data_IF_898934108448
#
_entry.id   IF_898934108448
#
_cell.length_a   1.000
_cell.length_b   1.000
_cell.length_c   1.000
_cell.angle_alpha   90.00
_cell.angle_beta   90.00
_cell.angle_gamma   90.00
#
_symmetry.space_group_name_H-M   'P 1'
#
loop_
_entity.id
_entity.type
_entity.pdbx_description
1 polymer ?
#
# COMPACT_ATOMS: atom_id res chain seq x y z
N UNK A 1 25.17 57.33 -32.30
CA UNK A 1 24.26 56.96 -30.69
C UNK A 1 23.25 58.14 -30.51
N UNK A 2 23.33 59.41 -31.30
CA UNK A 2 22.10 60.24 -30.88
C UNK A 2 20.79 59.45 -32.00
N UNK A 3 20.84 59.26 -32.79
CA UNK A 3 20.18 58.30 -33.97
C UNK A 3 19.02 57.44 -33.20
N UNK A 4 19.79 56.57 -32.30
CA UNK A 4 19.25 55.48 -31.84
C UNK A 4 18.63 56.33 -30.46
N UNK A 5 18.64 57.60 -29.91
CA UNK A 5 17.89 58.30 -28.83
C UNK A 5 16.70 58.73 -29.22
N UNK A 6 16.91 59.22 -30.48
CA UNK A 6 15.96 59.98 -31.41
C UNK A 6 14.79 58.70 -31.73
N UNK A 7 15.15 57.66 -32.38
CA UNK A 7 14.31 56.68 -32.35
C UNK A 7 13.92 56.07 -31.61
N UNK A 8 13.96 56.02 -30.18
CA UNK A 8 13.44 55.16 -28.99
C UNK A 8 12.37 56.52 -28.33
N UNK A 9 12.86 57.57 -28.45
CA UNK A 9 12.08 58.55 -28.64
C UNK A 9 10.73 58.53 -29.25
N UNK A 10 10.64 58.34 -30.35
CA UNK A 10 10.03 58.39 -31.87
C UNK A 10 8.85 57.68 -31.57
N UNK A 11 9.43 56.23 -31.25
CA UNK A 11 8.14 54.91 -30.65
C UNK A 11 7.75 55.27 -29.26
N UNK A 12 8.21 55.78 -28.30
CA UNK A 12 8.08 55.89 -27.40
C UNK A 12 6.46 56.97 -27.21
N UNK A 13 6.98 57.87 -27.74
CA UNK A 13 5.87 59.22 -28.52
C UNK A 13 4.79 59.07 -29.04
N UNK A 14 5.05 57.85 -30.17
CA UNK A 14 4.19 57.58 -30.87
C UNK A 14 4.00 59.05 -31.78
N UNK A 15 4.89 59.85 -31.63
CA UNK A 15 4.78 61.39 -32.69
C UNK A 15 5.10 61.27 -33.98
N UNK A 16 4.27 61.57 -34.84
CA UNK A 16 4.22 61.71 -36.36
C UNK A 16 3.02 61.50 -37.08
N UNK A 17 3.08 61.70 -38.39
CA UNK A 17 1.40 61.35 -39.22
C UNK A 17 1.86 60.02 -39.62
N UNK A 18 2.36 59.24 -39.25
CA UNK A 18 3.10 57.97 -40.12
C UNK A 18 2.41 57.05 -39.09
N UNK A 19 2.40 57.28 -37.48
CA UNK A 19 1.64 56.61 -36.44
C UNK A 19 0.05 56.95 -36.79
N UNK A 20 -0.73 57.71 -37.37
CA UNK A 20 -1.93 57.64 -37.25
C UNK A 20 -2.34 56.26 -38.38
N UNK A 21 -3.22 55.41 -37.67
CA UNK A 21 -4.19 54.39 -38.30
C UNK A 21 -3.41 52.61 -38.16
N UNK A 22 -2.11 52.95 -37.45
CA UNK A 22 -1.22 52.31 -37.46
C UNK A 22 -1.60 50.58 -37.23
N UNK A 23 -1.58 49.76 -37.40
CA UNK A 23 -2.24 48.42 -37.01
C UNK A 23 -1.76 48.06 -36.01
N UNK A 24 -2.39 47.12 -34.62
CA UNK A 24 -1.84 46.74 -33.13
C UNK A 24 -0.51 46.06 -33.29
N UNK A 25 -0.86 45.01 -34.52
CA UNK A 25 0.54 44.09 -34.64
C UNK A 25 1.76 45.18 -34.94
N UNK A 26 2.05 46.35 -35.64
CA UNK A 26 2.41 46.61 -36.29
C UNK A 26 3.21 47.55 -34.90
N UNK A 27 2.26 48.10 -33.97
CA UNK A 27 2.75 48.67 -32.65
C UNK A 27 3.76 47.88 -31.79
N UNK A 28 3.23 46.65 -31.73
CA UNK A 28 3.65 45.75 -30.87
C UNK A 28 5.24 45.02 -31.20
N UNK A 29 5.21 45.15 -32.90
CA UNK A 29 6.51 45.19 -33.40
C UNK A 29 7.60 45.92 -33.16
N UNK A 30 7.06 47.43 -33.27
CA UNK A 30 8.04 48.67 -33.20
C UNK A 30 8.51 48.58 -31.51
N UNK A 31 7.23 48.38 -30.67
CA UNK A 31 7.99 48.03 -29.01
C UNK A 31 8.73 47.00 -28.96
N UNK A 32 8.89 45.63 -29.66
CA UNK A 32 9.73 45.06 -29.69
C UNK A 32 11.44 45.68 -30.01
N UNK A 33 11.01 45.80 -31.50
CA UNK A 33 12.27 46.83 -31.68
C UNK A 33 12.78 47.65 -30.95
N UNK A 34 12.16 48.36 -30.37
CA UNK A 34 12.61 49.60 -29.25
C UNK A 34 13.66 48.76 -28.13
N UNK A 35 12.99 47.56 -27.76
CA UNK A 35 13.27 46.56 -26.88
C UNK A 35 14.77 45.71 -26.76
N UNK A 36 14.82 45.66 -28.39
CA UNK A 36 16.55 45.14 -28.98
C UNK A 36 17.05 46.24 -28.64
N UNK A 37 16.62 47.15 -29.50
CA UNK A 37 18.16 48.71 -29.36
C UNK A 37 18.64 49.14 -27.81
N UNK A 38 18.04 48.54 -26.84
CA UNK A 38 18.75 48.15 -25.41
C UNK A 38 19.29 47.59 -24.80
N UNK A 39 19.18 46.13 -25.77
CA UNK A 39 19.77 45.16 -25.36
C UNK A 39 21.67 45.26 -24.92
N UNK A 40 22.37 44.75 -24.46
CA UNK A 40 23.73 45.24 -23.86
C UNK A 40 24.78 44.68 -25.14
N UNK A 41 24.07 43.46 -25.47
CA UNK A 41 24.98 42.76 -27.11
C UNK A 41 24.74 43.46 -28.29
N UNK A 42 23.88 44.20 -28.27
CA UNK A 42 23.64 45.14 -29.73
C UNK A 42 24.55 46.19 -29.37
N UNK A 43 24.36 47.07 -28.17
CA UNK A 43 25.47 47.88 -28.20
C UNK A 43 26.57 48.01 -27.99
N UNK A 44 27.34 46.58 -28.17
CA UNK A 44 28.59 46.05 -28.20
C UNK A 44 28.86 45.86 -30.06
N UNK A 45 28.03 46.12 -30.79
CA UNK A 45 28.12 45.87 -32.48
C UNK A 45 27.66 47.41 -32.64
N UNK A 46 28.61 47.99 -33.30
CA UNK A 46 27.98 49.46 -33.83
C UNK A 46 27.70 49.22 -35.21
N UNK A 47 28.05 47.47 -35.91
CA UNK A 47 27.20 47.65 -37.54
C UNK A 47 25.85 47.58 -37.06
N UNK A 48 25.72 46.41 -35.88
CA UNK A 48 23.91 45.70 -36.02
C UNK A 48 22.69 47.39 -35.73
N UNK A 49 23.74 48.06 -34.95
CA UNK A 49 23.12 49.60 -34.55
C UNK A 49 22.55 50.22 -35.32
N UNK A 50 23.72 50.45 -36.66
CA UNK A 50 23.44 51.32 -37.98
C UNK A 50 22.41 50.21 -39.03
N UNK A 51 22.41 49.37 -38.76
CA UNK A 51 21.72 48.25 -39.95
C UNK A 51 20.19 48.70 -39.21
N UNK A 52 19.81 48.62 -38.07
CA UNK A 52 18.63 48.63 -37.35
C UNK A 52 18.25 49.77 -37.41
N UNK A 53 18.76 50.96 -37.22
CA UNK A 53 18.84 52.49 -37.29
C UNK A 53 18.12 52.65 -39.00
N UNK A 54 18.95 52.11 -40.30
CA UNK A 54 18.77 51.99 -41.73
C UNK A 54 17.26 51.39 -42.03
N UNK A 55 16.74 50.08 -41.44
CA UNK A 55 15.76 49.46 -41.01
C UNK A 55 14.79 50.39 -40.46
N UNK A 56 14.55 50.90 -39.53
CA UNK A 56 13.54 51.41 -39.05
C UNK A 56 13.70 52.76 -40.10
N UNK A 57 14.51 53.45 -40.53
CA UNK A 57 14.43 54.78 -41.22
C UNK A 57 13.38 54.56 -42.46
N UNK A 58 13.80 53.85 -43.14
CA UNK A 58 13.13 52.73 -44.04
C UNK A 58 11.59 52.21 -43.71
N UNK A 59 11.40 51.93 -42.78
CA UNK A 59 9.82 51.56 -42.53
C UNK A 59 9.13 52.39 -42.42
N UNK A 60 9.61 54.05 -41.65
CA UNK A 60 9.40 55.39 -41.02
C UNK A 60 8.84 56.01 -42.60
N UNK A 61 9.84 55.69 -43.64
CA UNK A 61 9.53 56.44 -45.16
C UNK A 61 8.10 55.98 -45.44
N UNK A 62 7.98 55.01 -45.40
CA UNK A 62 7.00 54.28 -45.95
C UNK A 62 5.57 53.97 -45.24
N UNK A 63 5.64 55.14 -43.99
CA UNK A 63 4.41 54.61 -43.00
C UNK A 63 4.20 53.30 -42.66
N UNK A 64 5.13 53.00 -42.56
CA UNK A 64 5.70 51.58 -41.38
C UNK A 64 4.24 50.36 -42.39
N UNK A 65 4.16 50.56 -43.73
CA UNK A 65 3.71 49.91 -44.56
C UNK A 65 4.77 48.74 -45.12
N UNK A 66 5.63 48.73 -45.09
CA UNK A 66 6.91 47.65 -45.50
C UNK A 66 7.76 47.39 -43.90
N UNK A 67 7.08 47.07 -43.19
CA UNK A 67 7.64 46.26 -41.79
C UNK A 67 8.27 44.85 -41.68
N UNK A 68 8.23 43.86 -43.10
CA UNK A 68 8.97 42.52 -42.94
C UNK A 68 10.32 42.84 -43.11
N UNK A 69 11.23 43.32 -43.33
CA UNK A 69 12.58 43.25 -43.11
C UNK A 69 13.24 43.60 -41.38
N UNK A 70 12.19 44.26 -40.88
CA UNK A 70 12.09 44.78 -39.54
C UNK A 70 11.50 43.37 -38.64
N UNK A 71 10.76 42.74 -39.28
CA UNK A 71 10.34 41.38 -38.50
C UNK A 71 11.38 40.23 -38.72
N UNK A 72 11.70 40.29 -39.65
CA UNK A 72 12.64 39.35 -40.25
C UNK A 72 14.25 39.44 -39.29
N UNK A 73 14.59 40.67 -38.76
CA UNK A 73 15.48 40.97 -37.81
C UNK A 73 14.95 40.71 -36.53
N UNK A 74 14.37 41.07 -36.56
CA UNK A 74 13.43 40.72 -34.71
C UNK A 74 13.50 38.90 -34.65
N UNK A 75 13.27 38.28 -36.07
CA UNK A 75 13.67 36.92 -35.67
C UNK A 75 14.70 36.38 -35.53
N UNK A 76 15.41 36.92 -36.39
CA UNK A 76 16.82 36.30 -36.24
C UNK A 76 17.30 36.92 -34.60
N UNK A 77 17.53 38.35 -34.20
CA UNK A 77 17.96 38.59 -32.96
C UNK A 77 17.35 37.76 -31.65
N UNK A 78 16.20 37.58 -32.26
CA UNK A 78 15.13 36.69 -30.86
C UNK A 78 15.84 35.00 -30.99
N UNK A 79 16.01 34.61 -32.18
CA UNK A 79 17.43 33.46 -32.49
C UNK A 79 18.64 33.28 -31.82
N UNK A 80 18.70 35.12 -31.50
CA UNK A 80 20.57 34.83 -31.96
C UNK A 80 20.24 35.48 -30.06
N UNK A 81 19.67 36.12 -29.90
CA UNK A 81 20.10 36.88 -27.69
C UNK A 81 18.56 36.26 -27.45
N UNK A 82 17.80 35.19 -27.73
CA UNK A 82 16.83 34.72 -27.27
C UNK A 82 15.38 35.22 -27.28
N UNK A 83 14.25 34.50 -27.47
CA UNK A 83 12.73 35.41 -27.34
C UNK A 83 12.68 36.14 -26.06
N UNK A 84 12.22 37.02 -25.88
CA UNK A 84 11.30 38.10 -25.11
C UNK A 84 10.38 38.38 -25.39
N UNK A 85 9.23 37.48 -25.13
CA UNK A 85 7.48 37.85 -24.86
C UNK A 85 7.43 39.19 -24.02
N UNK A 86 6.79 40.06 -24.62
CA UNK A 86 6.50 41.51 -24.17
C UNK A 86 5.16 41.03 -22.78
N UNK A 87 5.45 39.70 -22.12
CA UNK A 87 4.68 39.78 -20.81
C UNK A 87 5.48 40.83 -19.76
N UNK A 88 5.32 41.80 -19.41
CA UNK A 88 5.54 42.30 -18.09
C UNK A 88 5.77 41.39 -17.22
N UNK A 89 7.54 41.17 -16.54
CA UNK A 89 7.68 40.84 -15.44
C UNK A 89 7.13 41.50 -14.00
N UNK A 90 5.92 41.14 -13.89
CA UNK A 90 5.05 41.30 -12.76
C UNK A 90 5.27 39.88 -11.75
N UNK A 91 6.66 40.14 -11.62
CA UNK A 91 6.82 39.48 -10.13
C UNK A 91 5.66 39.26 -9.59
N UNK A 92 4.55 38.09 -10.00
CA UNK A 92 3.76 37.65 -9.31
C UNK A 92 4.05 36.85 -7.98
N UNK A 93 3.62 37.37 -6.64
CA UNK A 93 3.75 37.39 -5.24
C UNK A 93 3.01 35.36 -5.57
N UNK A 94 4.07 34.54 -4.73
CA UNK A 94 3.97 33.63 -4.51
C UNK A 94 2.58 33.30 -3.63
N UNK A 95 1.30 32.11 -4.58
CA UNK A 95 0.22 32.44 -4.70
C UNK A 95 -0.33 31.32 -2.77
N UNK A 96 0.80 30.89 -2.63
CA UNK A 96 0.66 29.68 -1.09
C UNK A 96 1.76 29.90 -0.17
N UNK A 97 1.38 29.74 0.94
CA UNK A 97 1.97 29.93 2.13
C UNK A 97 2.34 28.78 2.09
N UNK A 98 1.64 27.35 1.92
CA UNK A 98 2.17 25.96 2.06
C UNK A 98 2.38 25.02 0.81
N UNK A 99 3.22 24.99 0.15
CA UNK A 99 2.95 24.45 -1.21
C UNK A 99 3.33 23.12 -1.71
N UNK A 100 3.78 21.88 -0.22
CA UNK A 100 3.28 20.95 -0.13
C UNK A 100 1.66 20.72 0.03
N UNK A 101 1.01 21.14 1.14
CA UNK A 101 -0.13 20.66 1.15
C UNK A 101 -0.96 21.41 0.21
N UNK A 102 -0.88 22.78 -0.71
CA UNK A 102 -1.50 23.10 -2.17
C UNK A 102 -1.43 21.95 -2.96
N UNK A 103 -0.93 21.67 -2.63
CA UNK A 103 -0.17 20.44 -3.96
C UNK A 103 -1.14 19.20 -3.76
N UNK A 104 -1.40 18.89 -2.37
CA UNK A 104 -2.05 18.02 -2.04
C UNK A 104 -3.27 17.79 -2.12
N UNK A 105 -3.94 19.09 -1.55
CA UNK A 105 -5.19 19.67 -2.10
C UNK A 105 -5.60 19.57 -3.37
N UNK A 106 -5.11 20.38 -4.42
CA UNK A 106 -4.82 20.49 -5.90
C UNK A 106 -5.17 18.87 -6.33
N UNK A 107 -4.42 18.12 -5.83
CA UNK A 107 -4.48 16.48 -6.24
C UNK A 107 -5.63 15.68 -5.81
N UNK A 108 -5.82 16.27 -4.28
CA UNK A 108 -7.16 15.63 -4.09
C UNK A 108 -8.50 16.06 -5.05
N UNK A 109 -8.62 17.56 -4.95
CA UNK A 109 -9.98 18.49 -5.85
C UNK A 109 -9.90 17.57 -7.18
N UNK A 110 -8.66 17.24 -7.98
CA UNK A 110 -8.79 16.99 -9.41
C UNK A 110 -9.02 15.21 -9.34
N UNK A 111 -8.96 14.46 -8.09
CA UNK A 111 -9.08 13.20 -8.42
C UNK A 111 -10.40 13.22 -7.88
N UNK A 112 -10.96 14.03 -7.10
CA UNK A 112 -12.44 14.06 -6.79
C UNK A 112 -13.21 13.94 -8.14
N UNK A 113 -12.81 15.24 -8.56
CA UNK A 113 -13.71 15.50 -9.75
C UNK A 113 -13.62 14.24 -10.63
N UNK A 114 -12.45 14.07 -11.40
CA UNK A 114 -12.26 12.91 -11.89
C UNK A 114 -13.36 11.08 -11.98
N UNK A 115 -13.75 11.48 -10.93
CA UNK A 115 -14.48 10.19 -9.82
C UNK A 115 -15.39 10.28 -9.99
N UNK A 116 -16.42 11.85 -9.95
CA UNK A 116 -17.57 12.39 -10.41
C UNK A 116 -18.14 12.26 -12.03
N UNK A 117 -19.82 12.75 -12.01
CA UNK A 117 -20.16 12.10 -13.15
C UNK A 117 -19.55 13.30 -14.01
N UNK A 118 -19.17 14.69 -13.75
CA UNK A 118 -18.54 15.50 -14.38
C UNK A 118 -17.18 14.69 -15.16
N UNK A 119 -16.22 14.27 -14.09
CA UNK A 119 -15.07 13.55 -14.91
C UNK A 119 -15.14 12.36 -15.90
N UNK A 120 -16.22 11.93 -15.73
CA UNK A 120 -16.26 10.43 -16.59
C UNK A 120 -17.05 10.83 -17.93
N UNK A 121 -17.37 11.54 -17.60
CA UNK A 121 -18.30 12.44 -19.27
C UNK A 121 -16.77 12.85 -19.95
N UNK A 122 -15.97 13.38 -19.20
CA UNK A 122 -14.58 13.92 -20.45
C UNK A 122 -14.50 13.46 -21.34
N UNK A 123 -14.15 14.28 -22.39
CA UNK A 123 -13.27 13.10 -23.78
C UNK A 123 -11.95 12.69 -22.52
N UNK A 124 -11.69 11.21 -23.65
CA UNK A 124 -10.89 10.11 -23.34
C UNK A 124 -9.11 11.45 -23.23
N UNK A 125 -9.06 11.63 -24.10
CA UNK A 125 -7.52 12.30 -24.14
C UNK A 125 -7.54 13.60 -22.94
N UNK A 126 -9.03 14.77 -22.46
CA UNK A 126 -8.91 15.18 -21.71
C UNK A 126 -8.76 14.15 -20.66
N UNK A 127 -9.38 13.24 -19.77
CA UNK A 127 -8.81 12.19 -18.70
C UNK A 127 -7.21 12.09 -19.04
N UNK A 128 -6.44 11.96 -20.06
CA UNK A 128 -5.53 11.16 -19.86
C UNK A 128 -4.77 12.78 -19.69
N UNK A 129 -4.96 13.61 -19.85
CA UNK A 129 -4.23 15.02 -19.50
C UNK A 129 -4.47 15.32 -18.29
N UNK A 130 -5.33 14.83 -17.41
CA UNK A 130 -5.55 15.34 -16.13
C UNK A 130 -4.85 13.70 -14.99
N UNK A 131 -4.76 13.26 -15.86
CA UNK A 131 -4.14 11.73 -15.26
C UNK A 131 -3.07 12.39 -15.01
N UNK A 132 -1.88 12.81 -16.29
CA UNK A 132 -0.65 12.93 -16.23
C UNK A 132 -0.31 14.00 -15.28
N UNK A 133 -1.53 15.28 -15.28
CA UNK A 133 -1.07 16.00 -14.47
C UNK A 133 -0.71 15.68 -12.80
N UNK A 134 -2.07 15.15 -12.76
CA UNK A 134 -2.17 14.61 -11.16
C UNK A 134 -1.34 13.75 -11.09
N UNK A 135 -0.16 13.04 -11.61
CA UNK A 135 0.60 12.56 -11.99
C UNK A 135 2.42 13.15 -11.74
N UNK A 136 2.29 14.47 -12.38
CA UNK A 136 3.27 15.37 -12.15
C UNK A 136 2.94 16.02 -10.40
N UNK A 137 1.73 16.41 -10.00
CA UNK A 137 1.50 16.73 -8.59
C UNK A 137 2.38 15.79 -7.73
N UNK A 138 2.80 14.66 -7.81
CA UNK A 138 3.50 13.36 -6.83
C UNK A 138 4.86 13.74 -7.15
N UNK A 139 5.16 14.23 -8.21
CA UNK A 139 6.64 14.58 -8.29
C UNK A 139 7.73 15.59 -7.35
N UNK A 140 8.62 14.53 -6.84
CA UNK A 140 9.33 14.78 -5.57
C UNK A 140 9.58 16.33 -5.79
N UNK A 141 9.84 16.97 -6.92
CA UNK A 141 10.45 18.18 -6.74
C UNK A 141 9.75 19.72 -7.07
N UNK A 142 8.16 19.18 -7.44
CA UNK A 142 7.81 20.16 -7.57
C UNK A 142 7.52 20.92 -6.21
N UNK A 143 7.64 20.71 -5.22
CA UNK A 143 7.54 21.49 -3.82
C UNK A 143 8.72 22.43 -3.94
N UNK A 144 9.82 21.90 -4.71
CA UNK A 144 11.40 23.06 -4.57
C UNK A 144 10.67 23.84 -6.03
N UNK A 145 9.84 23.69 -6.52
CA UNK A 145 9.52 25.25 -7.84
C UNK A 145 8.09 25.98 -7.76
N UNK A 146 8.16 26.40 -6.27
CA UNK A 146 6.59 27.28 -6.09
C UNK A 146 5.86 28.07 -7.42
N UNK A 147 6.89 28.65 -8.33
CA UNK A 147 6.33 29.27 -9.91
C UNK A 147 5.71 28.34 -10.26
N UNK A 148 6.31 27.22 -10.44
CA UNK A 148 5.97 26.04 -11.49
C UNK A 148 4.55 25.76 -11.73
N UNK A 149 4.22 25.38 -9.68
CA UNK A 149 2.84 24.78 -9.25
C UNK A 149 1.96 26.11 -9.25
N UNK A 150 2.42 27.49 -8.86
CA UNK A 150 1.54 28.56 -9.14
C UNK A 150 1.04 28.82 -10.83
N UNK A 151 1.60 28.61 -11.71
CA UNK A 151 1.47 27.92 -13.39
C UNK A 151 0.53 26.92 -13.50
N UNK A 152 1.28 25.51 -12.66
CA UNK A 152 -0.25 24.50 -13.11
C UNK A 152 -1.34 24.57 -12.69
N UNK A 153 -1.12 25.50 -11.13
CA UNK A 153 -2.82 25.79 -10.46
C UNK A 153 -3.23 26.99 -11.54
N UNK A 154 -3.21 27.78 -11.25
CA UNK A 154 -3.72 28.45 -12.98
C UNK A 154 -4.26 28.18 -14.17
N UNK A 155 -3.62 27.61 -14.53
CA UNK A 155 -3.67 26.82 -15.71
C UNK A 155 -5.07 25.60 -16.03
N UNK A 156 -5.09 24.82 -14.69
CA UNK A 156 -5.92 23.92 -13.88
C UNK A 156 -6.95 24.86 -13.75
N UNK A 157 -7.26 25.71 -13.44
CA UNK A 157 -8.94 26.87 -12.87
C UNK A 157 -8.91 27.13 -13.81
N UNK A 158 -8.33 27.84 -15.30
CA UNK A 158 -8.50 28.35 -16.16
C UNK A 158 -9.33 26.88 -17.22
N UNK A 159 -8.81 26.04 -17.62
CA UNK A 159 -9.34 24.51 -17.72
C UNK A 159 -10.68 24.53 -16.97
N UNK A 160 -10.80 24.38 -15.94
CA UNK A 160 -11.91 24.31 -15.14
C UNK A 160 -12.97 24.90 -15.32
N UNK A 161 -12.96 26.48 -15.54
CA UNK A 161 -13.74 27.15 -15.21
C UNK A 161 -13.87 27.05 -17.36
N UNK A 162 -13.52 26.64 -18.51
CA UNK A 162 -13.98 26.61 -19.56
C UNK A 162 -14.43 24.79 -19.56
N UNK A 163 -14.75 24.39 -18.59
CA UNK A 163 -15.11 22.52 -18.54
C UNK A 163 -14.66 22.24 -19.97
N UNK A 164 -12.46 22.10 -19.51
CA UNK A 164 -12.01 21.46 -20.28
C UNK A 164 -12.03 21.79 -21.71
N UNK A 165 -12.96 22.72 -22.17
CA UNK A 165 -12.95 22.83 -23.69
C UNK A 165 -11.99 23.10 -24.60
N UNK A 166 -10.81 23.77 -23.47
CA UNK A 166 -9.86 24.55 -24.50
C UNK A 166 -8.08 23.79 -24.10
N UNK A 167 -8.04 22.68 -23.96
CA UNK A 167 -6.93 21.43 -23.52
C UNK A 167 -5.62 22.02 -24.09
N UNK A 168 -5.71 22.88 -25.46
CA UNK A 168 -4.58 23.06 -25.87
C UNK A 168 -3.37 23.98 -25.50
N UNK A 169 -4.00 24.44 -24.57
CA UNK A 169 -3.30 25.51 -23.38
C UNK A 169 -2.66 24.92 -22.03
N UNK A 170 -3.44 23.92 -21.80
CA UNK A 170 -3.23 22.84 -20.50
C UNK A 170 -2.11 21.49 -21.15
N UNK A 171 -2.37 21.28 -22.51
CA UNK A 171 -1.38 20.28 -23.21
C UNK A 171 -0.08 20.76 -22.92
N UNK A 172 0.22 21.89 -23.48
CA UNK A 172 1.18 23.23 -23.43
C UNK A 172 1.73 23.38 -21.99
N UNK A 173 0.80 23.20 -21.42
CA UNK A 173 1.26 23.66 -19.82
C UNK A 173 2.20 22.29 -19.42
N UNK A 174 1.55 20.88 -19.67
CA UNK A 174 1.80 19.47 -19.53
C UNK A 174 3.26 19.62 -19.95
N UNK A 175 3.65 19.93 -21.36
CA UNK A 175 4.90 20.01 -21.61
C UNK A 175 5.87 20.56 -21.68
N UNK A 176 5.24 21.75 -20.84
CA UNK A 176 6.21 22.77 -19.78
C UNK A 176 6.93 21.74 -18.80
N UNK A 177 5.92 21.64 -18.24
CA UNK A 177 6.32 20.42 -16.62
C UNK A 177 7.25 19.86 -16.98
N UNK A 178 7.01 18.67 -18.24
CA UNK A 178 7.74 17.95 -18.70
C UNK A 178 9.40 18.29 -18.63
N UNK A 179 9.47 19.27 -19.44
CA UNK A 179 10.40 20.11 -20.03
C UNK A 179 11.17 20.38 -18.52
N UNK A 180 10.52 20.41 -17.22
CA UNK A 180 11.03 21.28 -16.17
C UNK A 180 11.92 20.08 -14.80
N UNK A 181 10.70 19.05 -15.05
CA UNK A 181 10.70 18.26 -14.34
C UNK A 181 11.14 17.13 -14.24
N UNK A 182 11.11 16.53 -15.70
CA UNK A 182 11.62 15.33 -16.27
C UNK A 182 10.86 14.70 -16.50
N UNK A 183 10.52 13.61 -17.64
CA UNK A 183 9.60 12.67 -17.74
C UNK A 183 9.07 11.68 -16.35
N UNK A 184 7.62 11.69 -16.85
CA UNK A 184 6.86 11.00 -15.42
C UNK A 184 7.64 9.19 -15.77
N UNK A 185 8.24 9.28 -14.30
CA UNK A 185 9.15 7.39 -13.99
C UNK A 185 7.69 6.61 -13.35
N UNK A 186 7.66 5.40 -13.54
CA UNK A 186 6.80 4.38 -13.04
C UNK A 186 6.75 5.01 -11.23
N UNK A 187 7.78 5.21 -10.86
CA UNK A 187 7.72 5.59 -9.18
C UNK A 187 6.43 6.86 -8.86
N UNK A 188 6.34 7.78 -10.23
CA UNK A 188 5.85 8.67 -9.56
C UNK A 188 4.25 8.87 -10.24
N UNK A 189 3.59 7.55 -11.11
CA UNK A 189 2.45 7.46 -11.21
C UNK A 189 1.87 6.96 -10.34
N UNK A 190 1.59 7.34 -9.29
CA UNK A 190 0.43 6.98 -8.17
C UNK A 190 -0.96 6.76 -8.23
N UNK A 191 -1.50 7.37 -9.34
CA UNK A 191 -2.88 7.79 -9.76
C UNK A 191 -3.46 6.32 -10.06
N UNK A 192 -4.35 5.79 -9.85
CA UNK A 192 -5.07 4.46 -10.14
C UNK A 192 -6.46 5.25 -10.41
N UNK A 193 -7.03 4.30 -11.22
CA UNK A 193 -7.82 4.97 -12.44
C UNK A 193 -9.33 3.93 -11.04
N UNK A 194 -10.67 4.51 -10.70
CA UNK A 194 -11.64 3.72 -10.45
C UNK A 194 -11.42 2.14 -11.14
N UNK A 195 -11.40 1.80 -12.07
CA UNK A 195 -11.79 0.41 -12.47
C UNK A 195 -10.77 -0.22 -11.89
N UNK A 196 -8.94 -0.01 -11.92
CA UNK A 196 -8.05 -0.37 -10.60
C UNK A 196 -8.21 -0.57 -9.99
N UNK A 197 -8.82 0.53 -9.25
CA UNK A 197 -8.89 0.41 -7.76
C UNK A 197 -9.88 -1.10 -7.49
N UNK A 198 -11.20 -0.81 -8.38
CA UNK A 198 -12.44 -1.85 -8.32
C UNK A 198 -11.62 -3.35 -8.81
N UNK A 199 -10.95 -3.56 -9.66
CA UNK A 199 -9.64 -4.59 -9.75
C UNK A 199 -9.01 -5.13 -8.78
N UNK A 200 -8.57 -4.48 -8.04
CA UNK A 200 -7.71 -4.72 -7.02
C UNK A 200 -8.45 -5.29 -5.81
N UNK A 201 -9.41 -4.56 -5.88
CA UNK A 201 -10.88 -4.73 -4.03
C UNK A 201 -11.42 -6.37 -4.87
N UNK A 202 -11.47 -6.46 -6.13
CA UNK A 202 -12.37 -8.26 -6.53
C UNK A 202 -11.43 -9.12 -6.49
N UNK A 203 -9.56 -8.68 -6.95
CA UNK A 203 -8.86 -9.65 -6.85
C UNK A 203 -8.49 -10.00 -4.64
N UNK A 204 -8.52 -8.84 -4.31
CA UNK A 204 -8.46 -9.31 -2.79
C UNK A 204 -9.80 -9.73 -2.50
N UNK A 205 -10.77 -9.38 -2.33
CA UNK A 205 -12.14 -10.57 -2.19
C UNK A 205 -11.88 -11.57 -2.79
N UNK A 206 -11.63 -11.70 -3.87
CA UNK A 206 -11.02 -13.57 -4.07
C UNK A 206 -10.26 -14.02 -3.15
N UNK A 207 -9.16 -13.33 -3.15
CA UNK A 207 -7.64 -14.00 -1.93
C UNK A 207 -9.03 -14.28 -0.52
N UNK A 208 -9.50 -13.28 -0.44
CA UNK A 208 -10.04 -13.49 1.15
C UNK A 208 -11.42 -14.95 1.02
N UNK A 209 -11.88 -14.57 0.08
CA UNK A 209 -12.88 -15.57 -0.36
C UNK A 209 -12.32 -17.16 0.17
N UNK A 210 -10.63 -17.18 -1.15
CA UNK A 210 -10.62 -18.68 -0.58
C UNK A 210 -10.01 -19.30 0.81
N UNK A 211 -9.43 -18.10 0.95
CA UNK A 211 -9.14 -17.88 3.17
C UNK A 211 -9.97 -18.09 3.51
N UNK A 212 -11.24 -17.56 3.21
CA UNK A 212 -12.56 -18.18 4.20
C UNK A 212 -12.87 -19.77 3.89
N UNK A 213 -12.98 -19.80 2.52
CA UNK A 213 -12.84 -21.91 2.54
C UNK A 213 -12.46 -22.37 2.98
N UNK A 214 -11.14 -22.25 2.96
CA UNK A 214 -9.79 -23.08 3.91
C UNK A 214 -10.44 -23.17 5.53
N UNK A 215 -10.52 -21.99 5.86
CA UNK A 215 -11.37 -21.90 7.38
C UNK A 215 -12.38 -22.73 7.63
N UNK A 216 -13.00 -22.77 6.57
CA UNK A 216 -14.44 -23.80 6.77
C UNK A 216 -14.18 -24.98 6.76
N UNK A 217 -13.32 -25.65 5.63
CA UNK A 217 -12.85 -27.14 5.53
C UNK A 217 -12.50 -27.11 6.97
N UNK A 218 -11.18 -26.31 7.85
CA UNK A 218 -10.15 -26.41 8.92
C UNK A 218 -11.40 -26.88 9.94
N UNK A 219 -12.12 -25.61 10.23
CA UNK A 219 -13.64 -25.72 11.50
C UNK A 219 -14.19 -27.10 11.00
N UNK A 220 -14.35 -28.01 9.93
CA UNK A 220 -15.03 -29.22 10.24
C UNK A 220 -14.02 -30.21 10.53
N UNK A 221 -12.99 -30.27 9.97
CA UNK A 221 -12.12 -31.17 10.86
C UNK A 221 -11.97 -31.34 12.10
N UNK A 222 -12.17 -30.02 12.34
CA UNK A 222 -11.77 -29.83 14.31
C UNK A 222 -13.16 -30.56 15.00
N UNK A 223 -14.43 -30.31 14.30
CA UNK A 223 -15.74 -30.92 14.41
C UNK A 223 -15.36 -32.38 14.62
N UNK A 224 -14.99 -32.68 13.63
CA UNK A 224 -14.88 -34.35 13.57
C UNK A 224 -13.99 -34.93 14.51
N UNK A 225 -12.70 -34.65 14.50
CA UNK A 225 -11.74 -34.68 16.12
C UNK A 225 -12.22 -34.53 17.02
N UNK A 226 -13.12 -33.14 17.18
CA UNK A 226 -14.00 -33.14 18.45
C UNK A 226 -15.18 -34.80 19.01
N UNK A 227 -16.14 -34.85 18.13
CA UNK A 227 -16.93 -35.67 18.15
C UNK A 227 -15.89 -37.24 17.87
N UNK A 228 -15.16 -37.25 17.67
CA UNK A 228 -13.90 -38.99 17.89
C UNK A 228 -13.39 -38.64 18.89
N UNK A 229 -13.33 -37.77 19.56
CA UNK A 229 -12.29 -37.97 21.37
C UNK A 229 -13.21 -38.05 21.91
N UNK A 230 -14.42 -37.55 21.85
CA UNK A 230 -15.61 -37.41 22.65
C UNK A 230 -15.66 -39.18 22.67
N UNK A 231 -16.02 -40.02 21.55
CA UNK A 231 -16.20 -41.19 21.38
C UNK A 231 -14.94 -41.83 22.05
N UNK A 232 -13.85 -41.72 21.81
CA UNK A 232 -12.90 -42.00 22.88
C UNK A 232 -13.16 -42.10 24.80
N UNK A 233 -13.53 -40.43 24.66
CA UNK A 233 -13.75 -40.71 26.28
C UNK A 233 -14.62 -41.33 26.82
N UNK A 234 -15.55 -41.76 25.92
CA UNK A 234 -16.50 -42.58 26.90
C UNK A 234 -16.24 -44.06 26.80
N UNK A 235 -15.54 -44.91 25.69
CA UNK A 235 -15.09 -46.02 25.33
C UNK A 235 -14.16 -46.12 27.09
N UNK A 236 -13.40 -44.50 27.03
CA UNK A 236 -12.11 -45.02 28.47
C UNK A 236 -12.71 -44.99 29.77
N UNK A 237 -14.16 -44.60 29.82
CA UNK A 237 -15.08 -44.19 30.90
C UNK A 237 -15.87 -45.47 30.93
N UNK A 238 -16.28 -46.33 29.60
CA UNK A 238 -16.78 -48.14 30.18
C UNK A 238 -16.19 -48.51 30.46
N UNK A 239 -14.52 -48.83 30.16
CA UNK A 239 -13.39 -49.51 30.40
C UNK A 239 -12.90 -49.32 32.10
N UNK A 240 -13.17 -48.04 32.39
CA UNK A 240 -12.64 -47.37 33.95
C UNK A 240 -13.56 -48.11 34.57
N UNK A 241 -15.27 -48.20 34.54
CA UNK A 241 -16.55 -49.06 35.37
C UNK A 241 -16.35 -49.93 35.31
N UNK A 242 -15.59 -50.80 34.18
CA UNK A 242 -15.47 -52.48 34.26
C UNK A 242 -14.24 -53.09 34.94
N UNK A 243 -13.28 -51.79 34.89
CA UNK A 243 -12.29 -52.09 36.05
C UNK A 243 -12.80 -52.15 37.73
N UNK A 244 -13.23 -50.89 37.88
CA UNK A 244 -13.61 -50.89 39.14
C UNK A 244 -14.29 -51.79 39.54
N UNK A 245 -15.59 -52.33 38.68
CA UNK A 245 -16.31 -53.82 38.98
C UNK A 245 -15.60 -54.61 38.93
N UNK A 246 -14.38 -55.25 38.03
CA UNK A 246 -13.53 -56.36 38.64
C UNK A 246 -12.32 -56.17 39.57
N UNK A 247 -12.30 -55.18 39.75
CA UNK A 247 -10.87 -54.99 40.85
C UNK A 247 -12.21 -55.22 42.64
N UNK A 248 -13.72 -54.48 42.46
CA UNK A 248 -14.05 -55.10 43.47
C UNK A 248 -14.73 -56.71 43.83
N UNK A 249 -14.53 -57.25 42.97
CA UNK A 249 -14.69 -58.89 42.67
C UNK A 249 -13.30 -59.46 43.25
N UNK A 250 -12.82 -58.92 42.40
CA UNK A 250 -11.43 -59.81 43.13
C UNK A 250 -10.89 -59.21 44.38
N UNK A 251 -11.21 -57.94 44.93
CA UNK A 251 -11.16 -57.90 46.30
C UNK A 251 -12.20 -59.19 47.49
N UNK A 252 -12.97 -59.59 47.21
CA UNK A 252 -13.89 -60.68 47.80
C UNK A 252 -13.67 -61.35 47.71
N UNK A 253 -13.41 -61.65 46.28
CA UNK A 253 -12.42 -63.81 46.03
C UNK A 253 -11.17 -63.40 46.95
N UNK A 254 -10.00 -62.28 47.36
CA UNK A 254 -9.40 -62.25 47.95
C UNK A 254 -9.25 -62.91 49.62
N UNK A 255 -10.53 -61.91 49.97
CA UNK A 255 -10.77 -61.73 51.49
C UNK A 255 -12.14 -63.44 51.63
N UNK A 256 -12.11 -64.25 50.53
CA UNK A 256 -12.76 -65.65 50.50
C UNK A 256 -11.86 -66.41 51.15
N UNK A 257 -10.55 -66.23 50.35
CA UNK A 257 -9.38 -67.33 50.24
C UNK A 257 -8.65 -66.64 51.58
N UNK A 258 -8.63 -65.81 51.82
CA UNK A 258 -8.43 -65.15 53.23
C UNK A 258 -8.65 -66.12 54.62
N UNK A 259 -10.24 -66.20 54.45
CA UNK A 259 -10.98 -66.59 55.60
C UNK A 259 -11.04 -68.44 55.39
N UNK A 260 -10.79 -69.07 54.14
CA UNK A 260 -10.72 -70.38 54.15
C UNK A 260 -9.09 -70.65 54.27
N UNK A 261 -8.27 -69.76 54.05
CA UNK A 261 -6.80 -70.15 54.55
C UNK A 261 -6.87 -70.38 55.75
N UNK A 262 -7.71 -69.46 56.74
CA UNK A 262 -7.81 -69.19 58.22
C UNK A 262 -8.13 -70.34 58.66
N UNK A 263 -9.13 -70.73 57.81
CA UNK A 263 -9.98 -72.49 58.62
C UNK A 263 -9.03 -73.48 58.43
N UNK A 264 -8.19 -73.39 57.17
CA UNK A 264 -7.49 -74.39 56.72
C UNK A 264 -6.35 -74.59 57.65
N UNK A 265 -6.12 -73.75 58.27
CA UNK A 265 -4.76 -73.40 59.82
C UNK A 265 -5.35 -74.14 60.75
N UNK A 266 -6.97 -73.74 61.52
CA UNK A 266 -7.37 -74.31 62.44
C UNK A 266 -7.47 -75.76 62.48
N UNK A 267 -8.17 -75.82 61.11
CA UNK A 267 -8.38 -77.69 60.89
C UNK A 267 -6.96 -78.53 61.01
N UNK A 268 -5.69 -77.65 60.30
CA UNK A 268 -4.46 -78.61 60.84
C UNK A 268 -3.50 -78.87 61.86
N UNK A 269 -4.11 -77.59 63.11
CA UNK A 269 -4.09 -77.40 64.06
C UNK A 269 -4.65 -78.32 65.10
N UNK A 270 -6.11 -78.62 64.80
CA UNK A 270 -6.56 -79.33 65.45
C UNK A 270 -6.22 -80.29 65.04
N UNK A 271 -6.40 -80.98 63.85
CA UNK A 271 -5.92 -82.60 63.23
C UNK A 271 -4.93 -82.60 63.69
N UNK A 272 -3.46 -82.17 64.25
CA UNK A 272 -2.53 -82.20 65.25
C UNK A 272 -2.53 -82.27 66.20
N UNK A 273 -3.72 -81.84 66.91
CA UNK A 273 -3.56 -82.28 68.10
C UNK A 273 -4.53 -83.64 68.49
N UNK A 274 -5.25 -84.13 67.57
CA UNK A 274 -6.13 -85.82 67.28
C UNK A 274 -5.12 -86.80 67.06
N UNK A 275 -3.61 -86.49 65.89
CA UNK A 275 -3.13 -87.00 65.93
C UNK A 275 -1.83 -87.24 67.41
N UNK A 276 -1.61 -86.39 67.86
CA UNK A 276 -1.12 -86.25 69.59
C UNK A 276 -1.96 -87.18 70.40
N UNK A 277 -3.06 -87.49 70.58
CA UNK A 277 -3.85 -87.81 71.17
C UNK A 277 -4.10 -89.38 70.94
N UNK A 278 -3.72 -89.80 69.41
CA UNK A 278 -4.58 -90.82 69.08
C UNK A 278 -2.83 -91.49 69.35
N UNK A 279 -1.43 -90.81 69.35
CA UNK A 279 -0.05 -91.64 69.12
C UNK A 279 -0.18 -92.00 71.05
N UNK A 280 -0.21 -91.13 71.74
CA UNK A 280 -0.58 -91.00 72.89
C UNK A 280 -1.82 -92.47 73.45
N UNK A 281 -2.91 -92.67 72.94
CA UNK A 281 -3.76 -94.03 72.97
C UNK A 281 -2.92 -95.06 72.64
N UNK A 282 -2.35 -95.29 71.44
CA UNK A 282 -1.51 -96.42 70.88
C UNK A 282 -0.41 -96.41 71.95
N UNK A 283 0.53 -95.65 72.46
CA UNK A 283 1.82 -95.40 73.36
C UNK A 283 1.28 -96.89 74.44
N UNK A 284 -0.38 -95.97 74.97
CA UNK A 284 -0.92 -96.90 76.25
C UNK A 284 -1.18 -98.22 76.12
N UNK A 285 -1.85 -98.31 74.54
CA UNK A 285 -2.30 -99.78 74.25
C UNK A 285 -1.40 -100.85 74.02
N UNK A 286 -0.18 -100.45 73.21
CA UNK A 286 1.08 -101.08 73.34
C UNK A 286 1.44 -101.48 74.78
N UNK A 287 1.61 -100.35 75.62
CA UNK A 287 2.01 -100.87 77.09
C UNK A 287 1.24 -101.84 77.63
N UNK A 288 -0.46 -101.74 77.51
CA UNK A 288 -1.01 -102.78 78.15
C UNK A 288 -0.96 -103.80 77.80
N UNK A 289 -0.38 -104.04 75.89
CA UNK A 289 -0.52 -105.52 75.18
C UNK A 289 1.23 -106.35 76.18
N UNK A 290 1.95 -104.89 76.03
CA UNK A 290 3.26 -106.04 76.48
C UNK A 290 2.71 -106.28 78.37
N UNK A 291 2.42 -105.59 79.23
CA UNK A 291 1.49 -106.48 80.23
C UNK A 291 1.25 -107.45 80.18
N UNK A 292 0.12 -107.56 78.90
CA UNK A 292 -0.61 -108.75 78.76
C UNK A 292 0.22 -110.09 78.12
N UNK A 293 1.29 -109.53 77.86
CA UNK A 293 2.12 -110.96 76.92
C UNK A 293 2.96 -111.27 77.84
N UNK A 294 3.81 -110.37 78.83
CA UNK A 294 4.35 -110.82 79.91
C UNK A 294 3.48 -112.03 80.84
N UNK A 295 2.13 -111.05 81.40
CA UNK A 295 1.70 -112.40 81.96
C UNK A 295 1.12 -113.66 81.07
N UNK A 296 0.79 -113.89 80.31
CA UNK A 296 1.16 -115.12 79.19
C UNK A 296 2.39 -116.16 79.85
N UNK A 297 3.68 -115.24 79.28
CA UNK A 297 4.52 -116.21 79.66
C UNK A 297 4.81 -116.49 81.22
N UNK A 298 4.37 -115.89 82.33
CA UNK A 298 4.25 -116.82 83.10
C UNK A 298 3.44 -117.80 83.51
N UNK A 299 2.41 -118.27 82.96
CA UNK A 299 1.47 -118.87 82.81
C UNK A 299 2.00 -120.47 82.53
N UNK A 300 3.03 -120.05 81.58
CA UNK A 300 3.19 -121.13 80.88
C UNK A 300 4.86 -122.17 81.51
N UNK A 301 4.97 -121.06 83.09
CA UNK A 301 6.38 -122.14 83.45
C UNK A 301 5.74 -122.88 84.83
N UNK A 302 4.90 -123.36 85.11
CA UNK A 302 4.45 -124.36 86.07
C UNK A 302 3.79 -125.54 85.38
#
# INVERSE_FOLDING_TARGET
MENLTQIKKEISEKKGKEWLGLQKTTEKQLESFKYYLDHPKLKQNEKLIEEMTNLYTNAKATNFTKMEKIIRKLDQLSITLGQYDIEEKVEKKLKFLNYPQAIKELKRKIELMMQSPLGTSLPEITQKSLITFINYCNHPDLHKKPKLFDIMYDKYDEAKKTDFMKMRSFDQMLNMIEIKLGTITEEIKTYKTLDEKVNELEDQKKVLNEEWEKLELEKEKFKQKEADLAKEWEKLREEQNSLKIEKAELKKQSLEYHIELSKFKEDKENLAKEWKKLDETREKLEGLWQKFEESKNIGDSE
#
